data_IF_350293457971
#
_entry.id   IF_350293457971
#
_cell.length_a   1.000
_cell.length_b   1.000
_cell.length_c   1.000
_cell.angle_alpha   90.00
_cell.angle_beta   90.00
_cell.angle_gamma   90.00
#
_symmetry.space_group_name_H-M   'P 1'
#
loop_
_entity.id
_entity.type
_entity.pdbx_description
1 polymer ?
#
# COMPACT_ATOMS: atom_id res chain seq x y z
N UNK A 1 12.76 -22.22 -14.84
CA UNK A 1 13.96 -21.56 -14.82
C UNK A 1 14.94 -21.47 -13.66
N UNK A 2 16.13 -22.19 -13.68
CA UNK A 2 17.00 -21.80 -12.29
C UNK A 2 18.25 -20.89 -12.29
N UNK A 3 17.91 -19.93 -11.64
CA UNK A 3 18.27 -18.77 -11.57
C UNK A 3 20.04 -19.49 -10.24
N UNK A 4 21.00 -19.17 -10.44
CA UNK A 4 22.02 -19.90 -9.63
C UNK A 4 23.21 -18.34 -8.86
N UNK A 5 23.72 -18.55 -7.83
CA UNK A 5 24.81 -17.79 -7.20
C UNK A 5 24.22 -16.73 -7.00
N UNK A 6 23.36 -16.31 -7.17
CA UNK A 6 22.74 -14.88 -6.07
C UNK A 6 22.64 -14.64 -4.75
N UNK A 7 23.18 -13.01 -4.19
CA UNK A 7 23.13 -12.63 -2.98
C UNK A 7 21.85 -12.74 -2.92
N UNK A 8 20.39 -13.75 -2.38
CA UNK A 8 19.60 -13.69 -2.11
C UNK A 8 19.09 -12.88 -0.73
N UNK A 9 18.03 -12.00 -0.61
CA UNK A 9 17.25 -11.31 0.08
C UNK A 9 16.03 -11.57 0.42
N UNK A 10 15.68 -12.89 0.97
CA UNK A 10 14.25 -13.25 0.76
C UNK A 10 13.66 -12.70 2.06
N UNK A 11 13.69 -12.03 2.47
CA UNK A 11 12.78 -11.14 3.65
C UNK A 11 12.06 -12.44 4.40
N UNK A 12 12.17 -13.09 4.73
CA UNK A 12 12.12 -14.43 5.45
C UNK A 12 13.11 -14.72 6.67
N UNK A 13 14.25 -15.18 6.08
CA UNK A 13 15.37 -15.09 6.94
C UNK A 13 16.66 -14.30 6.50
N UNK A 14 17.97 -13.98 7.28
CA UNK A 14 19.04 -13.34 6.52
C UNK A 14 19.51 -13.59 5.03
N UNK A 15 20.12 -12.61 4.50
CA UNK A 15 20.72 -12.83 2.99
C UNK A 15 21.35 -14.35 2.85
N UNK A 16 21.68 -14.67 2.01
CA UNK A 16 22.34 -15.87 1.47
C UNK A 16 23.16 -15.78 0.10
N UNK A 17 24.56 -16.75 -0.28
CA UNK A 17 24.68 -16.76 -1.52
C UNK A 17 23.62 -18.15 -1.73
N UNK A 18 22.84 -18.17 -2.57
CA UNK A 18 21.77 -19.54 -3.52
C UNK A 18 21.44 -19.56 -4.51
N UNK A 19 21.00 -20.17 -4.83
CA UNK A 19 19.99 -20.61 -6.49
C UNK A 19 18.84 -20.42 -6.24
N UNK A 20 17.82 -20.64 -6.52
CA UNK A 20 16.22 -20.24 -6.80
C UNK A 20 15.72 -20.70 -7.75
N UNK A 21 14.38 -21.50 -8.07
CA UNK A 21 13.79 -21.97 -9.20
C UNK A 21 12.38 -21.25 -9.35
N UNK A 22 12.34 -20.93 -10.78
CA UNK A 22 10.96 -20.30 -11.01
C UNK A 22 9.65 -21.33 -12.05
N UNK A 23 9.04 -21.44 -11.47
CA UNK A 23 8.09 -22.02 -12.68
C UNK A 23 6.52 -21.60 -12.54
N UNK A 24 6.13 -21.50 -13.62
CA UNK A 24 4.57 -20.75 -13.98
C UNK A 24 3.92 -20.03 -13.01
N UNK A 25 5.27 -18.88 -12.83
CA UNK A 25 5.13 -17.83 -12.26
C UNK A 25 5.26 -17.92 -10.68
N UNK A 26 5.39 -19.17 -10.29
CA UNK A 26 5.78 -19.06 -8.75
C UNK A 26 7.35 -19.47 -8.59
N UNK A 27 7.46 -18.91 -7.33
CA UNK A 27 9.00 -19.56 -6.74
C UNK A 27 8.50 -20.73 -6.49
N UNK A 28 9.33 -22.39 -6.73
CA UNK A 28 9.23 -23.51 -6.48
C UNK A 28 10.06 -23.90 -5.56
N UNK A 29 11.32 -23.51 -5.47
CA UNK A 29 12.56 -24.13 -4.35
C UNK A 29 13.76 -22.69 -4.59
N UNK A 30 14.35 -22.81 -3.17
CA UNK A 30 14.87 -22.18 -2.86
C UNK A 30 16.14 -22.08 -2.28
N UNK A 31 17.41 -22.40 -2.35
CA UNK A 31 18.52 -22.90 -1.64
C UNK A 31 19.87 -22.89 -1.82
N UNK A 32 20.66 -23.54 -1.65
CA UNK A 32 22.25 -23.80 -2.04
C UNK A 32 22.40 -24.85 -2.42
N UNK A 33 23.04 -24.81 -3.66
CA UNK A 33 23.63 -25.63 -4.88
C UNK A 33 22.24 -26.19 -5.24
N UNK A 34 21.71 -25.58 -5.82
CA UNK A 34 20.02 -26.46 -6.46
C UNK A 34 20.73 -27.21 -7.93
N UNK A 35 20.17 -28.80 -7.77
CA UNK A 35 20.36 -29.29 -9.22
C UNK A 35 19.83 -28.77 -9.88
N UNK A 36 20.23 -28.99 -11.27
CA UNK A 36 19.98 -28.72 -12.57
C UNK A 36 19.08 -29.43 -12.67
N UNK A 37 17.82 -29.75 -13.62
CA UNK A 37 16.79 -30.12 -14.20
C UNK A 37 17.24 -29.64 -15.50
N UNK A 38 15.84 -30.32 -16.36
CA UNK A 38 15.84 -29.92 -17.96
C UNK A 38 15.27 -28.59 -17.91
N UNK A 39 15.79 -27.63 -17.78
CA UNK A 39 15.29 -26.19 -17.42
C UNK A 39 16.50 -24.79 -17.90
N UNK A 40 16.43 -23.95 -18.32
CA UNK A 40 17.47 -23.18 -18.91
C UNK A 40 17.75 -22.36 -17.41
N UNK A 41 19.38 -22.15 -17.13
CA UNK A 41 20.09 -21.90 -15.99
C UNK A 41 20.28 -20.72 -16.46
N UNK A 42 19.97 -19.77 -15.24
CA UNK A 42 20.76 -18.24 -15.47
C UNK A 42 21.14 -18.04 -14.32
N UNK A 43 23.40 -17.46 -14.40
CA UNK A 43 23.87 -17.26 -13.62
C UNK A 43 23.79 -15.89 -13.00
N UNK A 44 23.64 -15.91 -11.90
CA UNK A 44 23.22 -14.43 -11.31
C UNK A 44 24.81 -13.96 -10.12
N UNK A 45 25.76 -14.51 -10.74
CA UNK A 45 27.29 -14.80 -9.39
C UNK A 45 27.80 -13.18 -9.45
N UNK A 46 27.82 -12.40 -7.98
CA UNK A 46 28.19 -10.75 -7.70
C UNK A 46 26.45 -10.07 -8.46
N UNK A 47 25.80 -10.83 -8.00
CA UNK A 47 24.36 -9.87 -8.18
C UNK A 47 23.52 -10.37 -6.44
N UNK A 48 22.63 -9.40 -6.10
CA UNK A 48 21.55 -9.22 -5.18
C UNK A 48 20.18 -9.80 -5.89
N UNK A 49 19.41 -10.21 -5.16
CA UNK A 49 18.40 -10.56 -5.71
C UNK A 49 17.40 -10.47 -4.90
N UNK A 50 16.37 -9.08 -4.81
CA UNK A 50 15.01 -8.94 -3.49
C UNK A 50 14.43 -9.04 -4.41
N UNK A 51 12.54 -9.36 -3.28
CA UNK A 51 11.57 -9.82 -3.88
C UNK A 51 11.05 -8.12 -4.57
N UNK A 52 10.15 -8.12 -5.39
CA UNK A 52 9.92 -6.98 -5.99
C UNK A 52 9.12 -6.02 -4.78
N UNK A 53 9.09 -4.83 -5.07
CA UNK A 53 8.77 -4.12 -4.11
C UNK A 53 7.21 -3.82 -4.00
N UNK A 54 6.57 -3.46 -3.12
CA UNK A 54 5.08 -3.37 -3.15
C UNK A 54 4.68 -2.04 -2.74
N UNK A 55 3.37 -1.41 -3.03
CA UNK A 55 3.82 -0.10 -2.39
C UNK A 55 1.96 -0.32 -1.95
N UNK A 56 1.52 0.09 -0.51
CA UNK A 56 0.74 -0.13 0.21
C UNK A 56 -1.04 1.09 0.15
N UNK A 57 0.25 2.09 -0.58
CA UNK A 57 -0.78 3.21 -0.74
C UNK A 57 -0.97 4.01 -1.89
N UNK A 58 -1.03 4.44 -2.67
CA UNK A 58 -1.11 5.35 -4.04
C UNK A 58 -1.96 5.75 -5.07
N UNK A 59 -2.08 6.54 -5.67
CA UNK A 59 -3.02 6.45 -6.83
C UNK A 59 -2.57 6.22 -8.25
N UNK A 60 -1.78 5.59 -8.30
CA UNK A 60 -1.05 5.37 -9.68
C UNK A 60 -2.13 4.81 -10.64
N UNK A 61 -2.27 5.39 -11.75
CA UNK A 61 -2.95 5.23 -12.72
C UNK A 61 -4.19 6.11 -12.73
N UNK A 62 -4.75 6.76 -11.39
CA UNK A 62 -5.77 7.53 -11.34
C UNK A 62 -5.72 9.15 -11.68
N UNK A 63 -4.24 9.45 -11.59
CA UNK A 63 -4.33 11.17 -11.90
C UNK A 63 -2.53 10.60 -13.02
N UNK A 64 -3.38 10.97 -14.20
CA UNK A 64 -2.50 10.53 -15.14
C UNK A 64 -1.44 11.37 -15.29
N UNK A 65 0.00 11.29 -16.00
CA UNK A 65 0.66 12.23 -16.34
C UNK A 65 0.20 12.75 -17.45
N UNK A 66 0.65 14.61 -16.99
CA UNK A 66 0.64 15.91 -18.28
C UNK A 66 -1.33 15.94 -18.66
N UNK A 67 -1.92 15.05 -18.64
CA UNK A 67 -3.44 15.04 -18.97
C UNK A 67 -3.96 16.52 -18.50
N UNK A 68 -3.87 16.74 -17.23
CA UNK A 68 -4.73 17.64 -16.35
C UNK A 68 -6.18 16.89 -15.60
N UNK A 69 -7.32 17.77 -15.93
CA UNK A 69 -8.78 17.50 -15.28
C UNK A 69 -8.83 16.34 -15.72
N UNK A 70 -8.92 16.11 -17.09
CA UNK A 70 -9.54 14.84 -17.92
C UNK A 70 -9.11 13.57 -17.38
N UNK A 71 -7.60 13.09 -16.71
CA UNK A 71 -6.62 12.67 -16.37
C UNK A 71 -7.04 12.53 -14.91
N UNK A 72 -7.73 13.18 -13.96
CA UNK A 72 -7.76 13.23 -12.74
C UNK A 72 -8.88 12.21 -12.38
N UNK A 73 -9.28 11.35 -11.97
CA UNK A 73 -10.26 10.58 -11.34
C UNK A 73 -10.04 10.09 -10.12
N UNK A 74 -9.16 10.94 -9.10
CA UNK A 74 -8.23 10.83 -7.79
C UNK A 74 -9.79 10.87 -6.63
N UNK A 75 -10.70 11.99 -7.21
CA UNK A 75 -11.18 12.27 -6.10
C UNK A 75 -12.91 12.68 -6.81
N UNK A 76 -13.90 11.86 -6.29
CA UNK A 76 -15.55 11.63 -6.71
C UNK A 76 -15.99 13.22 -5.26
N UNK A 77 -15.78 14.18 -5.88
CA UNK A 77 -16.04 15.58 -4.61
C UNK A 77 -17.72 15.94 -4.77
N UNK A 78 -18.75 15.38 -5.14
CA UNK A 78 -20.38 15.47 -5.25
C UNK A 78 -20.93 15.13 -3.99
N UNK A 79 -20.13 14.27 -3.17
CA UNK A 79 -20.65 13.84 -1.53
C UNK A 79 -19.14 12.99 -0.70
N UNK A 80 -19.44 13.60 0.23
CA UNK A 80 -18.30 13.31 1.13
C UNK A 80 -18.44 12.24 1.35
N UNK A 81 -19.31 10.80 1.04
CA UNK A 81 -19.54 9.11 1.77
C UNK A 81 -20.29 8.79 0.28
N UNK A 82 -19.00 7.97 -0.41
CA UNK A 82 -18.88 7.87 -1.83
C UNK A 82 -18.48 6.05 -1.48
N UNK A 83 -18.61 5.32 -0.65
CA UNK A 83 -17.63 4.32 -0.66
C UNK A 83 -18.09 2.82 -1.77
N UNK A 84 -19.32 3.12 -2.78
CA UNK A 84 -19.75 2.40 -3.40
C UNK A 84 -18.76 2.62 -5.38
N UNK A 85 -17.78 4.00 -4.77
CA UNK A 85 -16.89 3.46 -6.35
C UNK A 85 -15.68 3.40 -5.95
N UNK A 86 -15.36 2.78 -7.26
CA UNK A 86 -13.96 1.55 -6.93
C UNK A 86 -13.11 2.10 -7.77
N UNK A 87 -11.92 2.40 -6.94
CA UNK A 87 -10.88 2.57 -7.84
C UNK A 87 -10.35 2.01 -8.92
N UNK A 88 -10.64 0.73 -9.14
CA UNK A 88 -10.51 0.08 -10.52
C UNK A 88 -11.24 0.55 -11.90
N UNK A 89 -12.48 1.56 -11.11
CA UNK A 89 -12.99 1.79 -12.44
C UNK A 89 -12.52 3.22 -13.22
N UNK A 90 -11.91 3.83 -12.56
CA UNK A 90 -10.86 5.25 -12.50
C UNK A 90 -9.58 4.93 -13.09
N UNK A 91 -8.98 3.74 -12.85
CA UNK A 91 -7.11 3.42 -13.30
C UNK A 91 -7.25 3.16 -14.59
N UNK A 92 -6.65 3.96 -15.26
CA UNK A 92 -5.55 3.75 -16.56
C UNK A 92 -4.09 3.22 -16.45
N UNK A 93 -4.47 1.31 -16.83
CA UNK A 93 -2.75 1.02 -16.59
C UNK A 93 -2.32 1.09 -17.83
N UNK A 94 -2.03 2.40 -18.58
CA UNK A 94 -1.36 2.22 -19.93
C UNK A 94 -0.73 3.88 -19.52
N UNK A 95 -0.88 4.61 -18.79
CA UNK A 95 -0.19 5.76 -18.05
C UNK A 95 1.13 5.68 -17.68
N UNK A 96 1.92 6.13 -18.13
CA UNK A 96 3.37 6.21 -17.93
C UNK A 96 4.11 5.83 -16.89
N UNK A 97 3.29 6.54 -15.76
CA UNK A 97 3.71 6.21 -14.43
C UNK A 97 3.78 4.69 -14.08
N UNK A 98 2.97 4.22 -14.74
CA UNK A 98 2.86 2.53 -14.12
C UNK A 98 3.94 1.74 -14.94
N UNK A 99 4.54 2.27 -16.04
CA UNK A 99 6.13 1.66 -16.90
C UNK A 99 6.81 2.15 -15.95
N UNK A 100 7.38 3.47 -15.54
CA UNK A 100 8.29 3.86 -14.53
C UNK A 100 8.05 3.61 -13.37
N UNK A 101 7.45 2.76 -12.61
CA UNK A 101 7.24 2.09 -11.67
C UNK A 101 7.95 0.64 -11.80
N UNK A 102 7.74 -0.38 -12.54
CA UNK A 102 8.07 -1.10 -13.07
C UNK A 102 9.54 -1.04 -13.39
N UNK A 103 10.30 -0.06 -13.96
CA UNK A 103 11.34 0.15 -14.00
C UNK A 103 12.34 0.10 -13.22
N UNK A 104 11.57 1.05 -12.15
CA UNK A 104 12.04 0.98 -10.57
C UNK A 104 12.08 -0.50 -9.69
N UNK A 105 11.01 -1.39 -10.07
CA UNK A 105 11.25 -2.66 -9.59
C UNK A 105 10.33 -3.04 -8.24
N UNK A 106 9.23 -1.70 -8.79
CA UNK A 106 7.75 -1.69 -7.89
C UNK A 106 7.05 -2.61 -8.78
N UNK A 107 6.39 -4.10 -8.60
CA UNK A 107 5.48 -5.01 -9.24
C UNK A 107 4.44 -4.98 -8.59
N UNK A 108 3.89 -4.32 -7.60
CA UNK A 108 2.62 -4.56 -6.89
C UNK A 108 2.26 -3.53 -6.41
N UNK A 109 1.11 -2.44 -6.51
CA UNK A 109 0.85 -1.46 -5.86
C UNK A 109 -1.01 -1.81 -5.00
N UNK A 110 -0.92 -1.35 -4.35
CA UNK A 110 -2.56 -1.00 -3.57
C UNK A 110 -2.91 0.35 -4.23
N UNK A 111 -4.11 0.20 -5.12
CA UNK A 111 -4.41 2.01 -5.51
C UNK A 111 -5.35 2.45 -5.46
N UNK A 112 -5.98 3.53 -5.51
CA UNK A 112 -7.48 3.60 -5.14
C UNK A 112 -7.43 4.99 -4.50
N UNK A 113 -8.74 6.15 -4.42
CA UNK A 113 -9.63 7.21 -4.47
C UNK A 113 -8.52 7.87 -3.70
N UNK A 114 -8.34 9.57 -3.47
CA UNK A 114 -7.65 10.38 -2.33
C UNK A 114 -8.55 10.41 -1.44
N UNK A 115 -8.21 11.21 -0.64
CA UNK A 115 -8.25 11.93 0.53
C UNK A 115 -9.42 13.16 0.60
N UNK A 116 -10.29 13.23 -0.36
CA UNK A 116 -11.12 14.81 -0.34
C UNK A 116 -12.58 14.41 0.57
N UNK A 117 -12.70 12.54 0.16
CA UNK A 117 -14.30 12.76 1.18
C UNK A 117 -13.66 11.74 2.59
N UNK A 118 -14.66 11.90 3.19
CA UNK A 118 -14.86 11.07 4.57
C UNK A 118 -14.28 9.57 4.39
N UNK A 119 -15.31 9.16 3.55
CA UNK A 119 -15.09 7.73 2.54
C UNK A 119 -15.40 7.97 1.30
N UNK A 120 -14.36 7.61 0.97
CA UNK A 120 -13.93 8.08 -0.87
C UNK A 120 -13.78 6.45 -1.89
N UNK A 121 -14.27 5.27 -1.27
CA UNK A 121 -14.61 4.55 -2.13
C UNK A 121 -13.26 3.36 -2.14
N UNK A 122 -13.26 2.55 -3.05
CA UNK A 122 -12.46 0.96 -2.32
C UNK A 122 -11.75 0.85 -2.94
N UNK A 123 -10.13 0.58 -2.46
CA UNK A 123 -8.91 0.40 -3.59
C UNK A 123 -8.47 -1.01 -3.82
N UNK A 124 -7.56 -1.14 -4.76
CA UNK A 124 -7.82 -2.62 -5.84
C UNK A 124 -6.57 -2.74 -5.27
N UNK A 125 -5.32 -3.91 -5.88
CA UNK A 125 -4.18 -4.34 -5.49
C UNK A 125 -4.14 -4.37 -7.28
N UNK A 126 -2.93 -4.46 -7.54
CA UNK A 126 -2.54 -5.16 -8.85
C UNK A 126 -0.57 -4.88 -9.28
N UNK A 127 -1.00 -6.03 -10.00
CA UNK A 127 0.97 -5.98 -10.98
C UNK A 127 1.21 -4.86 -11.62
N UNK A 128 2.35 -4.10 -11.95
CA UNK A 128 2.34 -3.03 -12.53
C UNK A 128 2.70 -3.20 -13.94
N UNK A 129 3.00 -4.47 -14.66
CA UNK A 129 2.90 -5.25 -15.68
C UNK A 129 1.88 -5.52 -16.42
N UNK A 130 1.21 -4.60 -17.75
CA UNK A 130 0.21 -5.08 -18.51
C UNK A 130 -0.85 -4.30 -19.39
N UNK A 131 -1.39 -4.16 -19.79
CA UNK A 131 -2.26 -3.12 -20.84
C UNK A 131 -3.61 -3.13 -20.15
N UNK A 132 -4.64 -3.97 -19.39
CA UNK A 132 -5.88 -4.45 -19.07
C UNK A 132 -5.73 -4.84 -17.65
N UNK A 133 -6.39 -3.70 -16.88
CA UNK A 133 -7.04 -3.32 -15.22
C UNK A 133 -7.21 -4.55 -14.55
N UNK A 134 -8.08 -5.62 -15.62
CA UNK A 134 -8.75 -6.59 -14.85
C UNK A 134 -7.84 -7.95 -14.65
N UNK A 135 -7.05 -7.74 -15.91
CA UNK A 135 -6.02 -8.67 -16.26
C UNK A 135 -4.93 -8.57 -14.64
N UNK A 136 -4.78 -7.24 -14.33
CA UNK A 136 -3.45 -7.05 -13.90
C UNK A 136 -3.76 -7.03 -12.27
N UNK A 137 -5.21 -6.89 -11.90
CA UNK A 137 -5.82 -7.40 -11.04
C UNK A 137 -5.50 -8.15 -9.95
N UNK A 138 -5.08 -8.40 -8.91
CA UNK A 138 -4.56 -9.35 -7.86
C UNK A 138 -5.79 -9.67 -6.90
N UNK A 139 -6.42 -8.48 -6.28
CA UNK A 139 -7.52 -8.45 -5.29
C UNK A 139 -7.79 -7.18 -5.59
N UNK A 140 -9.81 -7.24 -5.82
CA UNK A 140 -10.42 -6.21 -5.66
C UNK A 140 -11.56 -6.53 -4.59
N UNK A 141 -12.67 -5.93 -3.73
CA UNK A 141 -11.32 -5.18 -3.17
C UNK A 141 -10.36 -5.37 -2.20
N UNK A 142 -9.57 -4.57 -1.94
CA UNK A 142 -8.48 -5.02 -1.17
C UNK A 142 -8.57 -4.06 -0.18
N UNK A 143 -9.20 -3.24 0.60
CA UNK A 143 -9.47 -1.81 1.62
C UNK A 143 -10.52 -0.64 1.21
N UNK A 144 -11.15 -0.25 2.17
CA UNK A 144 -11.76 1.06 1.83
C UNK A 144 -11.22 2.00 2.29
N UNK A 145 -11.41 3.38 1.37
CA UNK A 145 -10.50 4.54 1.63
C UNK A 145 -11.51 5.45 2.63
N UNK A 146 -10.95 5.89 3.64
CA UNK A 146 -11.30 7.15 4.73
C UNK A 146 -10.77 7.98 4.69
N UNK A 147 -10.58 9.59 4.85
CA UNK A 147 -10.03 10.51 5.68
C UNK A 147 -10.50 11.71 6.98
N UNK A 148 -9.56 11.50 7.64
CA UNK A 148 -9.80 12.58 8.49
C UNK A 148 -8.61 13.72 8.09
N UNK A 149 -9.25 15.34 9.10
CA UNK A 149 -8.34 15.76 9.16
C UNK A 149 -8.67 17.29 8.37
N UNK A 150 -7.32 17.89 7.75
CA UNK A 150 -7.93 19.08 6.59
C UNK A 150 -8.44 18.71 5.39
N UNK A 151 -8.15 17.58 4.94
CA UNK A 151 -8.81 17.42 3.12
C UNK A 151 -9.86 17.06 3.50
N UNK A 152 -10.97 16.36 3.53
CA UNK A 152 -12.37 16.56 4.17
C UNK A 152 -13.04 17.97 4.50
N UNK A 153 -12.24 18.58 5.34
CA UNK A 153 -12.52 19.97 6.12
C UNK A 153 -12.92 20.82 4.85
N UNK A 154 -11.54 20.96 3.53
CA UNK A 154 -10.98 21.92 3.24
C UNK A 154 -11.89 21.84 1.98
N UNK A 155 -12.49 20.45 1.76
CA UNK A 155 -13.26 20.06 0.37
C UNK A 155 -14.58 20.49 0.70
N UNK A 156 -15.17 20.31 2.00
CA UNK A 156 -16.95 20.31 2.03
C UNK A 156 -17.01 21.37 2.84
N UNK A 157 -15.77 22.19 3.05
CA UNK A 157 -16.17 24.11 3.94
C UNK A 157 -17.20 24.63 3.29
N UNK A 158 -18.08 24.89 4.64
CA UNK A 158 -19.42 25.79 4.25
C UNK A 158 -20.20 24.96 3.35
N UNK A 159 -20.47 24.00 3.27
CA UNK A 159 -21.11 22.90 2.55
C UNK A 159 -21.73 21.87 3.43
N UNK A 160 -20.89 20.53 3.76
CA UNK A 160 -20.88 19.33 4.50
C UNK A 160 -20.18 19.40 6.30
N UNK A 161 -19.25 19.44 5.56
CA UNK A 161 -18.05 19.59 6.97
C UNK A 161 -17.48 21.18 6.66
N UNK A 162 -17.68 21.52 8.19
CA UNK A 162 -16.70 22.53 8.93
C UNK A 162 -15.93 22.25 10.12
N UNK A 163 -16.34 20.83 10.54
CA UNK A 163 -14.87 20.69 11.54
C UNK A 163 -15.11 19.18 12.04
N UNK A 164 -13.45 18.67 12.64
CA UNK A 164 -13.82 17.38 12.52
C UNK A 164 -14.31 16.25 13.29
N UNK A 165 -15.20 16.71 14.10
CA UNK A 165 -16.68 16.50 14.74
C UNK A 165 -17.54 15.76 13.59
N UNK A 166 -17.70 16.40 12.79
CA UNK A 166 -18.53 16.22 11.09
C UNK A 166 -18.25 15.12 10.49
N UNK A 167 -17.17 15.23 10.42
CA UNK A 167 -15.95 14.15 9.60
C UNK A 167 -16.26 12.57 10.63
N UNK A 168 -16.01 12.52 11.77
CA UNK A 168 -16.13 11.64 12.76
C UNK A 168 -18.22 11.31 12.82
N UNK A 169 -19.13 12.25 12.89
CA UNK A 169 -19.85 11.80 13.11
C UNK A 169 -20.90 11.13 11.70
N UNK A 170 -20.28 11.44 10.43
CA UNK A 170 -20.42 10.94 9.10
C UNK A 170 -20.22 9.45 8.99
N UNK A 171 -18.78 9.34 9.62
CA UNK A 171 -18.14 7.90 9.12
C UNK A 171 -19.34 7.01 10.28
N UNK A 172 -19.32 7.70 11.92
CA UNK A 172 -20.44 6.30 12.79
C UNK A 172 -21.36 6.13 12.14
N UNK A 173 -22.17 7.02 11.73
CA UNK A 173 -23.32 7.24 10.81
C UNK A 173 -23.62 6.31 9.90
N UNK A 174 -22.79 6.17 8.88
CA UNK A 174 -22.14 5.11 7.44
C UNK A 174 -21.74 3.72 8.33
N UNK A 175 -21.12 3.88 9.54
CA UNK A 175 -20.83 2.68 10.10
C UNK A 175 -22.23 1.85 10.95
N UNK A 176 -23.06 2.47 11.12
CA UNK A 176 -24.34 2.42 12.36
C UNK A 176 -25.22 1.86 11.19
N UNK A 177 -25.47 2.43 10.26
CA UNK A 177 -26.67 2.06 9.35
C UNK A 177 -25.70 0.99 8.41
N UNK A 178 -25.17 0.85 8.08
CA UNK A 178 -24.11 -0.52 7.52
C UNK A 178 -24.78 -1.53 8.57
N UNK A 179 -24.35 -1.56 9.42
CA UNK A 179 -24.69 -2.52 10.64
C UNK A 179 -25.86 -3.14 10.67
N UNK A 180 -26.90 -1.70 10.65
CA UNK A 180 -28.47 -2.03 10.87
C UNK A 180 -28.83 -2.43 9.80
N UNK A 181 -28.58 -2.30 8.68
CA UNK A 181 -28.72 -2.60 7.21
C UNK A 181 -28.29 -4.45 7.08
N UNK A 182 -27.30 -4.28 7.44
CA UNK A 182 -26.92 -6.22 7.33
C UNK A 182 -27.44 -6.85 8.22
N UNK A 183 -27.94 -6.40 9.77
CA UNK A 183 -28.66 -7.43 10.34
C UNK A 183 -30.07 -7.20 10.00
N UNK A 184 -30.37 -6.36 9.42
CA UNK A 184 -31.61 -6.86 8.90
C UNK A 184 -31.62 -7.47 7.76
N UNK A 185 -30.84 -7.56 6.56
CA UNK A 185 -30.67 -8.35 5.61
C UNK A 185 -30.33 -9.91 6.18
N UNK A 186 -29.50 -10.21 7.13
CA UNK A 186 -29.01 -11.78 7.38
C UNK A 186 -30.57 -12.08 8.31
N UNK A 187 -31.49 -11.92 9.04
CA UNK A 187 -32.61 -12.08 9.65
C UNK A 187 -33.89 -12.22 8.26
N UNK A 188 -33.14 -12.16 7.09
CA UNK A 188 -34.48 -12.54 6.23
C UNK A 188 -35.68 -11.56 6.02
N UNK A 189 -35.58 -10.42 6.54
CA UNK A 189 -36.37 -8.82 6.41
C UNK A 189 -35.92 -8.53 4.87
N UNK A 190 -36.87 -8.24 4.15
CA UNK A 190 -37.11 -7.60 2.84
C UNK A 190 -36.39 -5.79 3.06
N UNK A 191 -35.27 -5.85 2.88
CA UNK A 191 -34.59 -4.31 3.16
C UNK A 191 -34.26 -4.02 1.23
N UNK A 192 -34.04 -2.89 1.05
CA UNK A 192 -34.59 -1.86 -0.36
C UNK A 192 -32.75 -2.01 -0.37
N UNK A 193 -32.15 -2.88 -1.56
CA UNK A 193 -30.44 -2.52 -1.59
C UNK A 193 -30.26 -0.73 -1.71
N UNK A 194 -28.80 -1.37 -0.89
CA UNK A 194 -28.70 0.03 -0.56
C UNK A 194 -26.77 0.14 -1.48
N UNK A 195 -26.43 0.21 -2.36
CA UNK A 195 -25.12 0.38 -3.06
C UNK A 195 -24.08 0.74 -2.19
N UNK A 196 -24.25 1.75 -1.16
CA UNK A 196 -23.53 2.41 -0.20
C UNK A 196 -23.15 1.58 0.95
N UNK A 197 -24.17 1.01 1.54
CA UNK A 197 -24.60 0.19 2.63
C UNK A 197 -23.94 -1.00 2.01
N UNK A 198 -24.08 -1.83 0.63
CA UNK A 198 -23.22 -3.21 0.50
C UNK A 198 -21.70 -2.75 0.17
N UNK A 199 -21.46 -1.93 -0.08
CA UNK A 199 -19.63 -1.61 -0.72
C UNK A 199 -18.98 -1.64 1.01
N UNK A 200 -19.66 -0.68 1.92
CA UNK A 200 -19.12 -1.35 3.53
C UNK A 200 -19.61 -2.41 4.29
N UNK A 201 -20.41 -3.18 3.94
CA UNK A 201 -20.22 -4.83 4.62
C UNK A 201 -19.01 -5.43 4.68
N UNK A 202 -17.85 -5.24 3.81
CA UNK A 202 -16.46 -6.47 3.83
C UNK A 202 -15.57 -5.55 4.94
N UNK A 203 -15.73 -4.24 5.47
CA UNK A 203 -15.25 -3.28 6.40
C UNK A 203 -16.10 -3.87 7.86
N UNK A 204 -17.54 -4.10 8.36
CA UNK A 204 -17.80 -4.13 9.17
C UNK A 204 -17.62 -5.73 9.54
N UNK A 205 -17.74 -6.62 8.42
CA UNK A 205 -16.88 -8.11 8.51
C UNK A 205 -15.67 -8.46 8.91
N UNK A 206 -14.71 -6.86 8.54
CA UNK A 206 -13.16 -6.82 8.80
C UNK A 206 -12.60 -7.96 7.84
N UNK A 207 -13.04 -8.45 6.33
CA UNK A 207 -12.75 -8.47 5.62
C UNK A 207 -11.73 -7.57 4.38
N UNK A 208 -12.31 -6.82 4.82
CA UNK A 208 -10.78 -5.77 4.32
C UNK A 208 -11.15 -4.61 5.24
N UNK A 209 -9.93 -3.60 5.48
CA UNK A 209 -9.52 -2.80 6.31
C UNK A 209 -9.98 -1.51 5.91
N UNK A 210 -10.58 -0.85 6.77
CA UNK A 210 -10.48 0.99 6.95
C UNK A 210 -9.04 1.81 6.86
N UNK A 211 -9.26 2.10 5.21
CA UNK A 211 -7.28 3.09 5.05
C UNK A 211 -7.74 4.85 5.93
N UNK A 212 -7.45 4.74 6.96
CA UNK A 212 -7.81 6.17 7.29
C UNK A 212 -6.38 6.78 6.89
N UNK A 213 -6.58 8.04 6.35
CA UNK A 213 -5.84 9.22 5.96
C UNK A 213 -6.01 9.83 7.47
N UNK A 214 -4.98 9.99 7.39
CA UNK A 214 -4.57 11.11 9.29
C UNK A 214 -3.49 11.34 9.42
N UNK A 215 -2.93 12.72 9.57
CA UNK A 215 -1.49 13.50 9.47
C UNK A 215 -1.43 13.70 11.06
N UNK A 216 -2.13 14.10 12.01
CA UNK A 216 -2.50 14.28 12.56
C UNK A 216 -2.78 13.37 14.10
N UNK A 217 -1.46 13.74 15.14
CA UNK A 217 -1.95 12.89 16.41
C UNK A 217 -3.38 12.88 16.82
N UNK A 218 -4.45 14.02 17.30
CA UNK A 218 -5.93 13.70 17.51
C UNK A 218 -6.58 13.50 16.26
N UNK A 219 -6.09 13.22 15.06
CA UNK A 219 -6.99 12.87 14.12
C UNK A 219 -7.00 11.11 13.94
N UNK A 220 -5.36 10.64 14.14
CA UNK A 220 -5.10 9.20 14.47
C UNK A 220 -5.62 8.75 15.25
N UNK A 221 -5.62 9.52 16.32
CA UNK A 221 -6.30 8.62 17.72
C UNK A 221 -8.08 8.66 17.63
N UNK A 222 -8.88 9.53 17.17
CA UNK A 222 -10.04 9.50 16.95
C UNK A 222 -10.25 8.01 15.31
N UNK A 223 -9.50 8.02 14.54
CA UNK A 223 -9.63 6.61 13.90
C UNK A 223 -9.72 5.28 14.56
N UNK A 224 -8.30 5.29 15.55
CA UNK A 224 -8.12 4.29 16.88
C UNK A 224 -9.45 4.16 17.18
N UNK A 225 -10.03 5.01 18.04
CA UNK A 225 -11.14 5.03 18.84
C UNK A 225 -12.15 5.09 18.26
N UNK A 226 -12.61 5.25 16.61
CA UNK A 226 -13.70 4.43 16.24
C UNK A 226 -14.29 3.40 15.53
N UNK A 227 -12.35 2.65 15.19
CA UNK A 227 -12.25 1.29 15.13
C UNK A 227 -12.35 0.72 16.27
N UNK A 228 -12.18 0.73 17.49
CA UNK A 228 -12.33 0.20 18.63
C UNK A 228 -14.01 0.03 18.97
N UNK A 229 -14.50 1.26 18.69
CA UNK A 229 -16.31 1.59 18.85
C UNK A 229 -16.86 0.73 18.18
N UNK A 230 -16.42 0.22 16.97
CA UNK A 230 -16.99 -0.72 15.98
C UNK A 230 -16.72 -1.78 15.93
N UNK A 231 -15.38 -2.58 16.08
CA UNK A 231 -14.47 -3.80 16.04
C UNK A 231 -14.62 -3.85 14.88
N UNK A 232 -13.72 -3.20 13.93
CA UNK A 232 -13.37 -2.95 12.69
C UNK A 232 -11.42 -2.75 12.60
N UNK A 233 -11.25 -3.26 11.48
CA UNK A 233 -9.82 -3.00 10.82
C UNK A 233 -9.36 -2.15 10.29
N UNK A 234 -7.85 -0.77 10.73
CA UNK A 234 -7.73 0.26 10.54
C UNK A 234 -6.20 0.25 9.48
N UNK A 235 -5.74 0.95 8.77
CA UNK A 235 -4.89 1.40 8.73
C UNK A 235 -4.34 2.87 9.22
N UNK A 236 -3.31 3.20 9.56
CA UNK A 236 -3.20 4.59 9.90
C UNK A 236 -2.39 5.33 8.62
N UNK A 237 -2.84 5.56 7.70
CA UNK A 237 -2.09 6.01 6.48
C UNK A 237 -1.45 7.63 6.52
N UNK A 238 -0.15 8.07 5.88
CA UNK A 238 0.75 8.71 5.87
C UNK A 238 1.86 9.53 7.68
N UNK A 239 0.51 9.21 8.72
CA UNK A 239 0.73 9.02 10.13
C UNK A 239 2.25 10.39 10.80
N UNK A 240 1.83 11.52 10.22
CA UNK A 240 3.47 12.16 10.55
C UNK A 240 3.43 12.65 11.76
N UNK A 241 2.32 12.95 12.55
CA UNK A 241 2.46 12.86 14.34
C UNK A 241 2.96 11.71 14.83
N UNK A 242 2.86 10.68 13.86
CA UNK A 242 2.83 9.29 15.26
C UNK A 242 3.85 9.47 16.44
N UNK A 243 5.12 9.92 15.98
CA UNK A 243 5.64 9.79 17.06
C UNK A 243 4.96 10.52 18.97
N UNK A 244 4.17 11.55 18.43
CA UNK A 244 3.68 11.94 19.46
C UNK A 244 3.20 11.18 20.37
N UNK A 245 2.52 9.66 19.53
CA UNK A 245 1.33 8.75 20.34
C UNK A 245 1.65 7.03 20.29
N UNK A 246 3.09 7.14 19.72
CA UNK A 246 3.91 5.66 19.40
C UNK A 246 2.67 4.78 20.38
N UNK A 247 3.19 5.29 21.77
CA UNK A 247 2.51 3.94 22.91
C UNK A 247 0.70 3.51 22.36
N UNK A 248 0.00 4.71 21.90
CA UNK A 248 -1.37 4.58 21.74
C UNK A 248 -1.08 3.57 20.62
N UNK A 249 -0.63 4.59 19.15
CA UNK A 249 -0.57 3.28 18.07
C UNK A 249 0.14 1.50 18.20
N UNK A 250 0.97 1.45 19.26
CA UNK A 250 1.56 0.26 19.37
C UNK A 250 0.20 -0.67 20.53
N UNK A 251 -0.61 -0.14 21.43
CA UNK A 251 -1.57 -0.51 22.02
C UNK A 251 -2.38 -1.09 21.28
N UNK A 252 -2.98 -0.19 19.99
CA UNK A 252 -3.72 0.03 18.88
C UNK A 252 -3.78 -1.17 18.14
N UNK A 253 -2.49 -2.15 18.05
CA UNK A 253 -2.24 -3.17 17.12
C UNK A 253 -2.53 -2.73 15.51
N UNK A 254 -2.72 -1.35 15.48
CA UNK A 254 -3.20 -1.05 13.64
C UNK A 254 -1.22 -0.89 13.04
N UNK A 255 -1.45 -1.21 12.06
CA UNK A 255 -0.31 -1.01 10.98
C UNK A 255 -0.08 0.63 10.76
N UNK A 256 0.57 1.09 10.48
CA UNK A 256 1.00 2.61 9.97
C UNK A 256 1.50 2.42 8.68
N UNK A 257 1.04 3.26 7.62
CA UNK A 257 2.19 3.42 6.45
C UNK A 257 2.53 5.19 6.40
N UNK A 258 3.73 5.20 6.54
CA UNK A 258 4.53 6.36 6.58
C UNK A 258 4.66 7.02 5.36
N UNK A 259 4.30 8.31 5.28
CA UNK A 259 4.64 9.43 3.85
C UNK A 259 3.50 9.57 2.90
N UNK A 260 3.74 10.20 2.27
CA UNK A 260 5.16 10.36 1.71
C UNK A 260 6.12 12.01 2.37
N UNK A 261 7.30 11.57 2.60
CA UNK A 261 7.90 12.44 3.36
C UNK A 261 9.03 13.26 2.21
N UNK A 262 9.14 12.88 1.80
CA UNK A 262 9.85 13.76 0.10
C UNK A 262 9.24 14.89 -0.69
N UNK A 263 8.50 15.18 0.32
CA UNK A 263 7.81 16.89 -0.43
C UNK A 263 7.61 17.77 0.56
N UNK A 264 7.39 18.76 0.00
CA UNK A 264 7.52 20.52 0.68
C UNK A 264 6.01 19.92 2.18
N UNK A 265 6.23 20.95 2.89
CA UNK A 265 5.23 21.03 4.40
C UNK A 265 4.36 21.98 3.41
N UNK A 266 3.55 21.68 2.86
CA UNK A 266 2.59 22.52 1.65
C UNK A 266 1.39 22.65 2.69
N UNK A 267 1.08 21.99 3.93
CA UNK A 267 -0.11 22.03 4.90
C UNK A 267 0.14 21.98 6.44
N UNK A 268 -0.32 22.88 7.13
CA UNK A 268 -0.31 22.24 8.64
C UNK A 268 -0.20 21.42 9.46
N UNK A 269 -0.89 20.57 8.80
CA UNK A 269 -0.61 19.10 9.51
C UNK A 269 0.50 18.23 9.26
N UNK A 270 1.20 18.79 8.09
CA UNK A 270 2.75 17.89 7.74
C UNK A 270 3.51 18.57 8.18
N UNK A 271 3.52 19.58 8.98
CA UNK A 271 4.61 20.35 9.80
C UNK A 271 5.39 19.81 10.37
N UNK A 272 5.43 18.37 10.93
CA UNK A 272 6.14 17.17 11.64
C UNK A 272 6.59 16.13 10.92
N UNK A 273 6.44 15.94 9.39
CA UNK A 273 6.66 15.59 8.82
C UNK A 273 8.45 15.00 8.58
N UNK A 274 9.09 13.52 9.00
CA UNK A 274 10.17 13.59 9.28
C UNK A 274 10.56 12.05 8.38
N UNK A 275 11.65 11.44 7.90
CA UNK A 275 12.17 10.69 7.68
C UNK A 275 12.39 9.46 8.90
N UNK A 276 12.72 10.46 9.74
CA UNK A 276 12.94 9.40 11.66
C UNK A 276 11.52 8.83 11.61
N UNK A 277 10.47 9.50 11.24
CA UNK A 277 9.26 8.45 11.80
C UNK A 277 9.82 6.51 11.87
N UNK A 278 9.86 6.16 10.71
CA UNK A 278 9.73 4.70 10.45
C UNK A 278 10.76 4.34 11.42
N UNK A 279 11.74 4.77 11.63
CA UNK A 279 12.66 4.36 12.48
C UNK A 279 12.41 4.46 14.25
N UNK A 280 10.95 5.33 14.45
CA UNK A 280 10.56 5.76 15.86
C UNK A 280 9.92 4.13 15.84
N UNK A 281 8.99 4.02 14.65
CA UNK A 281 8.02 3.32 14.49
C UNK A 281 8.62 1.53 14.48
N UNK A 282 9.13 1.46 14.43
CA UNK A 282 10.34 0.03 14.26
C UNK A 282 11.07 0.02 15.27
N UNK A 283 11.76 1.24 16.21
CA UNK A 283 11.88 0.57 17.86
C UNK A 283 11.07 0.55 18.70
N UNK A 284 9.73 1.07 18.68
CA UNK A 284 8.21 0.59 19.33
C UNK A 284 8.02 -0.87 19.29
N UNK A 285 8.26 -1.70 17.75
CA UNK A 285 7.92 -2.39 17.19
C UNK A 285 6.22 -2.87 16.81
N UNK A 286 5.91 -1.23 15.82
CA UNK A 286 5.22 -0.83 15.34
C UNK A 286 4.71 -1.86 13.74
N UNK A 287 3.93 -2.26 13.47
CA UNK A 287 4.15 -2.89 11.66
C UNK A 287 3.81 -1.42 11.08
N UNK A 288 4.81 -1.20 10.33
CA UNK A 288 4.90 -0.43 9.11
C UNK A 288 5.12 -0.30 7.66
N UNK A 289 4.61 0.27 6.50
CA UNK A 289 5.61 0.39 5.50
C UNK A 289 5.64 2.35 5.18
N UNK A 290 6.71 1.93 4.22
CA UNK A 290 6.63 3.60 3.82
C UNK A 290 6.06 3.24 2.26
N UNK A 291 5.27 4.65 2.14
CA UNK A 291 5.15 4.86 0.89
C UNK A 291 5.17 6.54 0.18
N UNK A 292 5.33 6.34 -1.18
CA UNK A 292 5.26 7.49 -1.97
C UNK A 292 4.43 8.31 -2.33
N UNK A 293 3.14 7.25 -1.89
CA UNK A 293 1.44 8.23 -2.17
C UNK A 293 1.55 8.98 -3.52
N UNK A 294 1.74 8.19 -4.46
CA UNK A 294 2.16 8.48 -5.87
C UNK A 294 1.11 9.69 -6.02
N UNK A 295 0.86 10.37 -7.03
CA UNK A 295 1.67 10.80 -7.49
C UNK A 295 2.84 12.11 -6.94
N UNK A 296 1.72 12.03 -5.58
CA UNK A 296 3.03 13.30 -5.21
C UNK A 296 4.23 13.19 -4.42
N UNK A 297 4.90 12.03 -4.50
CA UNK A 297 6.03 11.82 -5.07
C UNK A 297 6.05 10.40 -6.09
N UNK A 298 6.86 10.78 -7.10
CA UNK A 298 6.87 9.49 -8.29
C UNK A 298 6.72 7.88 -7.84
N UNK A 299 6.05 7.43 -8.22
CA UNK A 299 6.24 5.73 -7.72
C UNK A 299 7.68 5.48 -8.05
N UNK A 300 8.53 6.07 -8.66
CA UNK A 300 9.40 4.93 -8.89
C UNK A 300 10.99 5.73 -7.43
N UNK A 301 10.27 6.58 -6.85
CA UNK A 301 11.48 7.03 -5.77
C UNK A 301 11.09 6.49 -4.71
N UNK A 302 10.06 5.22 -4.31
CA UNK A 302 9.91 4.44 -3.52
C UNK A 302 11.53 4.00 -2.99
N UNK A 303 12.04 3.48 -3.42
CA UNK A 303 13.54 3.07 -2.94
C UNK A 303 14.33 4.11 -2.34
N UNK A 304 14.39 5.33 -3.07
CA UNK A 304 14.47 6.09 -2.39
C UNK A 304 14.00 7.20 -1.05
N UNK A 305 12.72 6.59 -1.01
CA UNK A 305 11.97 7.21 0.41
C UNK A 305 12.50 6.28 1.56
N UNK A 306 12.53 4.89 1.03
CA UNK A 306 13.64 3.94 1.95
C UNK A 306 14.81 4.73 2.60
N UNK A 307 15.78 4.99 1.21
CA UNK A 307 16.84 5.13 1.47
C UNK A 307 16.98 6.21 2.40
N UNK A 308 16.08 7.47 3.08
CA UNK A 308 16.54 8.37 3.24
C UNK A 308 16.04 8.14 4.83
N UNK A 309 14.69 7.45 4.66
CA UNK A 309 14.43 6.18 6.28
C UNK A 309 15.50 6.34 6.60
N UNK A 310 16.58 5.01 6.26
CA UNK A 310 17.58 4.51 6.28
C UNK A 310 18.53 5.42 7.05
N UNK A 311 19.10 6.80 6.20
CA UNK A 311 19.88 7.96 6.37
C UNK A 311 19.58 8.32 7.64
N UNK A 312 17.87 8.73 8.09
CA UNK A 312 17.77 8.82 9.51
C UNK A 312 17.97 7.77 10.70
N UNK A 313 18.14 6.75 10.42
CA UNK A 313 18.66 5.56 11.45
C UNK A 313 17.44 4.29 11.42
N UNK A 314 16.59 3.93 10.23
CA UNK A 314 16.33 2.93 10.43
C UNK A 314 17.34 1.79 9.61
N UNK A 315 17.80 0.60 10.46
CA UNK A 315 17.95 -0.90 10.09
C UNK A 315 18.31 -0.56 8.45
N UNK A 316 18.96 -0.84 7.48
CA UNK A 316 19.01 -1.18 6.28
C UNK A 316 17.87 -2.37 5.49
N UNK A 317 17.93 -3.30 6.16
CA UNK A 317 17.02 -4.66 6.18
C UNK A 317 15.48 -4.31 6.26
N UNK A 318 15.65 -3.50 7.88
CA UNK A 318 13.82 -2.74 7.80
C UNK A 318 13.33 -2.04 7.08
N UNK A 319 14.21 -1.44 6.01
CA UNK A 319 13.99 -0.02 5.08
C UNK A 319 13.43 -0.99 3.97
N UNK A 320 14.59 -1.58 3.37
CA UNK A 320 13.82 -3.09 2.35
C UNK A 320 12.93 -3.42 2.98
N UNK A 321 12.05 -3.81 3.99
CA UNK A 321 11.14 -4.80 4.20
C UNK A 321 10.19 -3.79 4.44
N UNK A 322 10.28 -2.67 4.45
CA UNK A 322 8.66 -1.48 4.46
C UNK A 322 8.22 -0.99 3.64
N UNK A 323 9.29 -1.47 2.76
CA UNK A 323 8.59 -1.17 0.72
C UNK A 323 8.47 -3.15 -0.02
N UNK A 324 8.43 -3.88 1.05
CA UNK A 324 8.28 -5.54 0.57
C UNK A 324 7.42 -5.95 1.08
N UNK A 325 8.10 -7.04 2.46
CA UNK A 325 7.13 -8.00 3.14
C UNK A 325 6.45 -6.90 3.95
N UNK A 326 6.31 -5.83 4.39
CA UNK A 326 5.42 -5.45 5.50
C UNK A 326 4.23 -4.84 4.77
N UNK A 327 4.52 -3.77 3.33
CA UNK A 327 3.33 -3.62 2.71
C UNK A 327 2.85 -4.52 2.42
N UNK A 328 3.25 -5.80 1.81
CA UNK A 328 2.02 -6.81 1.97
C UNK A 328 1.15 -7.44 2.72
N UNK A 329 2.26 -7.52 4.18
CA UNK A 329 1.52 -7.74 5.63
C UNK A 329 -0.13 -6.91 5.24
N UNK A 330 0.04 -5.35 5.49
CA UNK A 330 -0.71 -4.57 5.52
C UNK A 330 -2.24 -4.72 4.76
N UNK A 331 -1.24 -5.26 4.10
CA UNK A 331 -2.83 -5.40 2.46
C UNK A 331 -3.43 -6.84 2.63
N UNK A 332 -2.73 -7.70 3.49
CA UNK A 332 -2.74 -9.53 3.74
C UNK A 332 -2.55 -9.80 2.15
N UNK A 333 -1.16 -9.83 1.80
CA UNK A 333 -1.28 -10.32 0.25
C UNK A 333 0.60 -11.42 0.55
N UNK A 334 1.00 -10.96 2.18
CA UNK A 334 2.18 -11.58 2.51
C UNK A 334 2.13 -13.47 2.27
N UNK A 335 0.95 -13.86 1.64
CA UNK A 335 1.00 -15.26 1.28
C UNK A 335 1.23 -15.29 -0.55
N UNK A 336 1.43 -13.92 -0.69
CA UNK A 336 1.68 -14.13 -2.76
C UNK A 336 2.71 -13.15 -3.11
N UNK A 337 2.85 -12.05 -2.41
CA UNK A 337 4.29 -11.26 -3.02
C UNK A 337 4.90 -11.05 -1.38
N UNK A 338 5.81 -9.90 -2.11
CA UNK A 338 6.79 -9.22 -1.22
C UNK A 338 7.95 -10.39 -0.14
N UNK A 339 8.33 -11.16 -0.30
CA UNK A 339 9.21 -12.37 -0.16
C UNK A 339 9.67 -13.38 -0.98
N UNK A 340 10.35 -13.48 -1.18
CA UNK A 340 11.18 -14.82 -2.18
C UNK A 340 11.24 -16.29 -1.29
N UNK A 341 10.02 -16.80 -1.65
CA UNK A 341 9.36 -18.23 -0.45
C UNK A 341 8.82 -18.96 -1.69
N UNK A 342 8.86 -20.36 -1.64
CA UNK A 342 7.91 -21.67 -2.44
C UNK A 342 7.13 -21.03 -2.18
N UNK A 343 6.06 -21.10 -3.18
CA UNK A 343 4.34 -20.95 -3.47
C UNK A 343 4.27 -18.90 -3.46
N UNK A 344 4.68 -18.28 -3.79
CA UNK A 344 4.37 -16.87 -3.88
C UNK A 344 4.73 -17.13 -5.26
N UNK A 345 4.36 -15.62 -5.96
CA UNK A 345 4.54 -15.19 -7.23
C UNK A 345 5.96 -14.47 -7.46
N UNK A 346 6.46 -15.13 -8.27
CA UNK A 346 7.44 -15.01 -8.36
C UNK A 346 7.97 -13.50 -9.57
N UNK A 347 7.93 -12.60 -8.05
CA UNK A 347 8.36 -11.19 -8.21
C UNK A 347 9.61 -11.00 -7.90
N UNK A 348 10.72 -10.43 -8.72
CA UNK A 348 11.78 -10.04 -8.24
C UNK A 348 13.00 -9.64 -9.09
N UNK A 349 13.58 -8.66 -8.31
CA UNK A 349 14.51 -7.60 -8.66
C UNK A 349 15.90 -7.94 -8.98
N UNK A 350 16.85 -7.93 -9.99
CA UNK A 350 18.23 -8.52 -9.99
C UNK A 350 18.83 -7.03 -9.83
N UNK A 351 19.64 -7.18 -8.89
CA UNK A 351 20.67 -5.78 -8.73
C UNK A 351 21.93 -5.59 -8.69
N UNK A 352 22.80 -4.58 -8.75
CA UNK A 352 24.02 -5.12 -9.05
C UNK A 352 24.69 -4.35 -7.08
N UNK A 353 23.90 -4.05 -6.97
CA UNK A 353 23.98 -3.89 -4.88
C UNK A 353 22.66 -3.48 -4.18
N UNK A 354 22.79 -3.07 -3.22
CA UNK A 354 21.86 -2.80 -2.30
C UNK A 354 20.68 -2.43 -3.08
N UNK A 355 19.35 -2.65 -2.59
CA UNK A 355 18.17 -2.12 -3.28
C UNK A 355 17.85 -0.72 -2.76
N UNK A 356 18.31 -0.17 -1.85
CA UNK A 356 18.45 1.14 -1.63
C UNK A 356 19.69 1.90 -1.74
N UNK A 357 20.41 1.54 -2.34
CA UNK A 357 21.81 2.27 -2.78
C UNK A 357 21.13 3.29 -4.00
N UNK A 358 22.07 4.46 -4.13
CA UNK A 358 21.64 5.12 -4.48
C UNK A 358 22.76 5.04 -5.97
N UNK A 359 23.44 4.06 -6.00
CA UNK A 359 24.39 3.73 -7.33
C UNK A 359 24.04 2.50 -7.71
N UNK A 360 23.23 1.60 -7.25
CA UNK A 360 22.40 0.87 -7.89
C UNK A 360 21.74 0.46 -9.07
N UNK A 361 22.17 -0.27 -9.98
CA UNK A 361 21.18 -0.66 -10.67
C UNK A 361 20.78 -2.10 -11.22
N UNK A 362 19.51 -1.51 -11.42
CA UNK A 362 18.37 -2.66 -11.78
C UNK A 362 18.85 -3.44 -13.25
N UNK A 363 18.98 -4.70 -12.98
CA UNK A 363 19.46 -5.01 -14.28
C UNK A 363 18.16 -5.77 -14.73
N UNK A 364 17.67 -6.31 -13.83
CA UNK A 364 16.09 -6.76 -14.48
C UNK A 364 14.96 -7.43 -13.54
N UNK A 365 13.69 -6.52 -13.71
CA UNK A 365 12.69 -6.84 -13.05
C UNK A 365 11.26 -8.19 -13.73
N UNK A 366 11.21 -9.14 -12.72
CA UNK A 366 10.45 -10.19 -13.11
C UNK A 366 9.00 -10.11 -12.21
N UNK A 367 7.91 -10.18 -12.99
CA UNK A 367 6.65 -10.17 -12.54
C UNK A 367 6.06 -11.57 -12.78
N UNK A 368 5.79 -11.95 -11.59
CA UNK A 368 4.96 -13.98 -12.29
C UNK A 368 5.96 -14.30 -13.19
N UNK A 369 7.08 -14.42 -12.62
CA UNK A 369 8.42 -15.72 -13.37
C UNK A 369 8.50 -14.47 -14.57
N UNK A 370 8.17 -13.83 -15.49
CA UNK A 370 8.07 -13.20 -16.77
C UNK A 370 9.07 -12.07 -16.38
N UNK A 371 9.95 -12.05 -17.56
CA UNK A 371 11.17 -10.78 -17.53
C UNK A 371 10.12 -9.78 -17.96
N UNK A 372 9.96 -8.88 -16.93
CA UNK A 372 9.39 -7.25 -17.18
C UNK A 372 9.82 -5.69 -17.72
N UNK A 373 11.42 -5.68 -17.34
CA UNK A 373 12.30 -4.99 -17.85
C UNK A 373 13.41 -5.86 -17.81
#
# INVERSE_FOLDING_TARGET
>A
MLFKNATIYTMEEEPFIGDFRVDKGVFTEIGKNLEPKDEDIQDLSGFNVYPGMVEAHCHLGMEETAIGFEGNDLNEITDPITPNMRGIDGCNPMDETVQTAVEAGVTTVAAGPGSANVIGGTFFAYKTKGNCIDEMSIQNPIAMKAAFGENPKNCYKGKKIDTRMQISALLRETLEKTKEYMIKKESGKDVAYDQKLEAMIPVIKREIPLKCHAHRADDMLTAIRIAKEYDIEITLDHATDSQAILDQIKESGFPCICGPSLCHKDKFECANDSFETPNKMYEKGILFAITTDSPFNPQQYLPLNAALAHKAGLPELEAIKAITINPAKILHLENRVGSIKPGKDADFIICTKSLIDLNNTIKNVYINGTKAV
#
